data_IF_093827233968
#
_entry.id   IF_093827233968
#
_cell.length_a   1.000
_cell.length_b   1.000
_cell.length_c   1.000
_cell.angle_alpha   90.00
_cell.angle_beta   90.00
_cell.angle_gamma   90.00
#
_symmetry.space_group_name_H-M   'P 1'
#
loop_
_entity.id
_entity.type
_entity.pdbx_description
1 polymer ?
#
# COMPACT_ATOMS: atom_id res chain seq x y z
N UNK A 1 -34.11 -13.66 14.20
CA UNK A 1 -32.29 -13.43 14.16
C UNK A 1 -31.94 -13.96 15.50
N UNK A 2 -31.07 -14.90 15.63
CA UNK A 2 -30.74 -14.94 16.61
C UNK A 2 -29.48 -13.80 17.10
N UNK A 3 -29.66 -13.02 18.67
CA UNK A 3 -28.63 -11.97 18.75
C UNK A 3 -27.58 -12.41 18.94
N UNK A 4 -26.64 -12.01 18.19
CA UNK A 4 -24.87 -12.43 18.35
C UNK A 4 -24.50 -12.98 19.44
N UNK A 5 -24.04 -13.97 20.38
CA UNK A 5 -23.72 -13.80 21.91
C UNK A 5 -22.22 -12.93 21.66
N UNK A 6 -22.61 -11.80 23.24
CA UNK A 6 -21.29 -11.01 22.72
C UNK A 6 -20.14 -11.51 23.83
N UNK A 7 -19.02 -11.43 23.65
CA UNK A 7 -17.87 -11.57 24.75
C UNK A 7 -17.05 -10.73 25.16
N UNK A 8 -16.55 -10.91 26.15
CA UNK A 8 -15.75 -9.41 26.43
C UNK A 8 -14.29 -9.30 25.74
N UNK A 9 -13.54 -8.62 25.40
CA UNK A 9 -12.42 -8.37 25.17
C UNK A 9 -11.67 -7.42 25.60
N UNK A 10 -10.37 -7.89 26.45
CA UNK A 10 -9.65 -6.76 26.99
C UNK A 10 -8.40 -6.61 25.97
N UNK A 11 -8.49 -4.94 25.67
CA UNK A 11 -7.64 -4.48 25.39
C UNK A 11 -6.97 -2.81 26.00
N UNK A 12 -6.07 -3.04 25.43
CA UNK A 12 -5.11 -1.77 26.42
C UNK A 12 -5.68 -0.45 26.04
N UNK A 13 -6.11 0.29 27.35
CA UNK A 13 -6.91 1.50 27.51
C UNK A 13 -6.67 2.52 26.03
N UNK A 14 -5.57 3.06 26.32
CA UNK A 14 -4.88 4.20 24.92
C UNK A 14 -5.36 3.95 23.14
N UNK A 15 -5.70 2.34 23.04
CA UNK A 15 -5.58 2.12 21.70
C UNK A 15 -7.68 1.93 21.92
N UNK A 16 -8.27 1.73 23.21
CA UNK A 16 -9.38 1.61 22.91
C UNK A 16 -10.29 3.23 23.07
N UNK A 17 -9.69 4.02 23.09
CA UNK A 17 -9.69 5.53 23.56
C UNK A 17 -9.64 5.91 21.87
N UNK A 18 -8.74 5.82 21.28
CA UNK A 18 -7.96 6.28 19.87
C UNK A 18 -9.30 5.55 19.03
N UNK A 19 -9.80 3.66 19.00
CA UNK A 19 -10.48 3.58 18.43
C UNK A 19 -11.88 3.85 18.65
N UNK A 20 -12.45 4.02 19.58
CA UNK A 20 -13.70 4.83 20.34
C UNK A 20 -13.65 6.70 19.74
N UNK A 21 -12.22 7.06 19.33
CA UNK A 21 -12.85 8.35 18.50
C UNK A 21 -12.73 8.25 16.98
N UNK A 22 -12.56 7.17 16.39
CA UNK A 22 -12.51 6.64 15.39
C UNK A 22 -13.77 6.24 15.42
N UNK A 23 -14.01 5.68 15.86
CA UNK A 23 -15.31 5.04 15.70
C UNK A 23 -16.79 6.17 15.58
N UNK A 24 -16.43 7.07 16.31
CA UNK A 24 -17.62 8.07 16.47
C UNK A 24 -17.50 8.80 15.17
N UNK A 25 -16.95 8.38 14.45
CA UNK A 25 -17.11 9.28 13.04
C UNK A 25 -17.47 8.72 12.10
N UNK A 26 -18.03 7.15 12.51
CA UNK A 26 -18.54 5.52 11.21
C UNK A 26 -19.22 4.93 11.81
N UNK A 27 -19.93 5.31 13.30
CA UNK A 27 -20.67 4.40 13.78
C UNK A 27 -20.35 4.04 15.50
N UNK A 28 -21.11 2.65 15.89
CA UNK A 28 -20.47 2.56 17.04
C UNK A 28 -19.40 1.54 17.16
N UNK A 29 -18.58 2.02 18.27
CA UNK A 29 -17.81 1.05 18.81
C UNK A 29 -17.52 -0.52 18.69
N UNK A 30 -18.83 -0.80 19.53
CA UNK A 30 -18.82 -2.31 18.87
C UNK A 30 -19.09 -2.60 17.53
N UNK A 31 -19.81 -2.29 16.62
CA UNK A 31 -19.52 -2.44 14.73
C UNK A 31 -18.47 -2.25 14.60
N UNK A 32 -17.18 -1.15 15.01
CA UNK A 32 -16.27 -0.92 14.09
C UNK A 32 -15.07 -2.00 14.84
N UNK A 33 -15.27 -2.44 16.04
CA UNK A 33 -14.28 -3.48 16.41
C UNK A 33 -14.72 -4.80 15.67
N UNK A 34 -16.01 -4.81 15.65
CA UNK A 34 -16.02 -6.20 14.78
C UNK A 34 -15.79 -6.19 13.58
N UNK A 35 -15.91 -5.05 12.52
CA UNK A 35 -15.42 -5.05 11.52
C UNK A 35 -13.98 -5.13 11.22
N UNK A 36 -13.21 -4.50 12.48
CA UNK A 36 -11.68 -4.51 12.20
C UNK A 36 -11.37 -6.50 12.54
N UNK A 37 -12.30 -7.08 13.30
CA UNK A 37 -12.06 -8.36 13.48
C UNK A 37 -12.11 -9.15 12.44
N UNK A 38 -13.49 -8.96 11.70
CA UNK A 38 -13.91 -9.84 10.39
C UNK A 38 -12.27 -9.36 9.39
N UNK A 39 -12.20 -8.08 9.53
CA UNK A 39 -10.77 -7.89 8.35
C UNK A 39 -9.80 -8.70 8.50
N UNK A 40 -9.11 -8.70 10.07
CA UNK A 40 -8.40 -9.42 10.18
C UNK A 40 -8.20 -10.80 10.70
N UNK A 41 -9.70 -11.41 10.41
CA UNK A 41 -10.06 -12.88 10.19
C UNK A 41 -9.65 -13.35 8.56
N UNK A 42 -10.02 -12.42 7.79
CA UNK A 42 -9.86 -12.45 6.23
C UNK A 42 -8.45 -12.36 5.89
N UNK A 43 -7.70 -11.04 6.52
CA UNK A 43 -6.19 -11.15 6.18
C UNK A 43 -5.29 -12.83 6.33
N UNK A 44 -6.09 -13.36 7.71
CA UNK A 44 -5.22 -15.23 7.77
C UNK A 44 -5.61 -15.72 7.08
N UNK A 45 -7.03 -15.87 6.20
CA UNK A 45 -8.02 -16.64 5.33
C UNK A 45 -6.70 -16.10 4.02
N UNK A 46 -6.04 -15.30 3.72
CA UNK A 46 -5.33 -14.94 2.52
C UNK A 46 -3.95 -15.28 2.81
N UNK A 47 -3.02 -16.06 4.02
CA UNK A 47 -2.33 -16.24 4.81
C UNK A 47 -0.80 -15.10 4.49
N UNK A 48 -1.70 -13.72 5.55
CA UNK A 48 -1.22 -12.84 5.90
C UNK A 48 -2.10 -12.34 7.07
N UNK A 49 -0.90 -11.53 7.63
CA UNK A 49 -1.64 -10.10 8.75
C UNK A 49 -2.24 -9.16 8.20
N UNK A 50 -3.16 -8.82 8.97
CA UNK A 50 -3.41 -7.32 8.70
C UNK A 50 -2.48 -6.42 8.68
N UNK A 51 -1.50 -6.37 9.42
CA UNK A 51 -0.36 -5.41 9.51
C UNK A 51 0.66 -5.85 7.85
N UNK A 52 0.77 -6.60 7.69
CA UNK A 52 1.35 -6.70 6.46
C UNK A 52 0.37 -6.51 5.02
N UNK A 53 -0.98 -6.81 4.79
CA UNK A 53 -1.82 -5.89 3.96
C UNK A 53 -2.18 -4.51 4.24
N UNK A 54 -1.84 -3.93 4.94
CA UNK A 54 -1.55 -2.27 4.97
C UNK A 54 -0.36 -2.01 4.47
N UNK A 55 0.94 -2.60 5.38
CA UNK A 55 2.28 -2.18 4.83
C UNK A 55 1.98 -2.46 2.95
N UNK A 56 1.90 -3.97 2.73
CA UNK A 56 1.69 -4.00 0.82
C UNK A 56 0.97 -3.01 0.14
N UNK A 57 -0.09 -2.31 0.86
CA UNK A 57 -0.88 -1.03 0.06
C UNK A 57 -0.36 0.01 0.47
N UNK A 58 0.52 0.58 1.43
CA UNK A 58 1.41 1.51 1.29
C UNK A 58 1.98 1.64 0.27
N UNK A 59 2.95 0.37 -0.51
CA UNK A 59 3.95 0.06 -0.82
C UNK A 59 3.00 0.51 -2.05
N UNK A 60 2.19 -0.14 -2.72
CA UNK A 60 1.51 -0.24 -3.95
C UNK A 60 0.82 1.08 -4.06
N UNK A 61 0.26 1.96 -3.02
CA UNK A 61 0.16 3.62 -3.27
C UNK A 61 1.58 4.01 -3.51
N UNK A 62 2.80 4.06 -2.91
CA UNK A 62 3.58 4.97 -3.59
C UNK A 62 4.18 4.39 -4.65
N UNK A 63 4.04 2.93 -5.05
CA UNK A 63 4.53 3.11 -6.32
C UNK A 63 3.24 3.57 -7.90
N UNK A 64 2.31 3.76 -7.55
CA UNK A 64 1.33 4.18 -8.14
C UNK A 64 1.92 5.68 -8.16
N UNK A 65 2.23 6.39 -7.03
CA UNK A 65 2.63 8.21 -6.62
C UNK A 65 3.56 8.73 -7.40
N UNK A 66 4.79 7.48 -7.57
CA UNK A 66 5.70 7.42 -8.27
C UNK A 66 5.59 7.16 -9.96
N UNK A 67 4.51 7.15 -9.84
CA UNK A 67 4.20 6.77 -11.93
C UNK A 67 4.23 5.21 -11.77
N UNK A 68 4.56 4.36 -11.36
CA UNK A 68 4.49 3.58 -11.77
C UNK A 68 3.23 2.69 -12.39
N UNK A 69 2.94 1.55 -13.18
CA UNK A 69 1.53 0.96 -13.21
C UNK A 69 1.40 -0.02 -12.87
N UNK A 70 0.45 -0.90 -12.49
CA UNK A 70 0.26 -2.30 -13.17
C UNK A 70 0.06 -2.72 -14.39
N UNK A 71 0.36 -3.47 -14.92
CA UNK A 71 0.76 -4.55 -16.41
C UNK A 71 0.36 -5.95 -16.29
N UNK A 72 -0.09 -6.49 -16.86
CA UNK A 72 -0.24 -8.23 -17.26
C UNK A 72 1.45 -8.33 -17.68
N UNK A 73 2.22 -9.08 -17.07
CA UNK A 73 3.55 -9.42 -17.08
C UNK A 73 3.89 -10.08 -18.21
N UNK A 74 2.98 -10.78 -19.00
CA UNK A 74 3.41 -11.83 -20.38
C UNK A 74 3.14 -10.57 -21.22
N UNK A 75 2.03 -9.58 -21.25
CA UNK A 75 2.14 -8.55 -21.72
C UNK A 75 3.36 -7.63 -21.88
N UNK A 76 3.63 -7.20 -20.99
CA UNK A 76 4.53 -6.69 -20.83
C UNK A 76 5.80 -6.69 -21.41
N UNK A 77 6.35 -7.93 -21.36
CA UNK A 77 7.42 -8.61 -21.90
C UNK A 77 7.65 -8.79 -23.40
N UNK A 78 6.15 -9.18 -23.87
CA UNK A 78 6.05 -9.31 -25.34
C UNK A 78 6.41 -8.06 -26.13
N UNK A 79 5.68 -6.75 -25.40
CA UNK A 79 5.63 -5.39 -25.82
C UNK A 79 7.56 -4.89 -25.86
N UNK A 80 7.60 -5.19 -24.72
CA UNK A 80 9.10 -4.57 -24.46
C UNK A 80 10.31 -5.36 -25.74
N UNK A 81 10.12 -7.07 -26.02
CA UNK A 81 10.76 -7.34 -26.79
C UNK A 81 10.47 -6.60 -28.39
N UNK A 82 9.49 -6.74 -28.75
CA UNK A 82 8.90 -6.22 -30.21
C UNK A 82 8.98 -5.03 -30.26
N UNK A 83 9.10 -4.44 -29.26
CA UNK A 83 9.69 -2.95 -28.98
C UNK A 83 10.99 -2.26 -29.23
N UNK A 84 11.77 -3.43 -28.66
CA UNK A 84 13.62 -3.62 -28.95
C UNK A 84 13.65 -4.07 -30.18
N UNK A 85 12.82 -4.96 -30.67
CA UNK A 85 13.51 -5.55 -31.82
C UNK A 85 12.77 -4.63 -33.64
N UNK A 86 12.16 -3.69 -32.50
CA UNK A 86 11.69 -2.76 -33.80
C UNK A 86 12.24 -1.36 -33.88
N UNK A 87 12.75 -0.74 -32.35
CA UNK A 87 13.30 0.11 -32.21
C UNK A 87 14.68 0.35 -31.92
N UNK A 88 15.00 -0.68 -31.84
CA UNK A 88 16.77 -0.75 -31.43
C UNK A 88 16.93 -0.59 -30.23
N UNK A 89 17.94 -0.74 -29.91
CA UNK A 89 19.11 -1.27 -28.46
C UNK A 89 18.95 -0.10 -27.85
N UNK A 90 19.88 1.03 -28.85
CA UNK A 90 19.94 2.85 -28.51
C UNK A 90 18.85 3.52 -28.50
N UNK A 91 17.78 2.96 -28.74
CA UNK A 91 16.30 3.70 -28.30
C UNK A 91 16.14 3.19 -26.59
N UNK A 92 15.99 1.93 -26.91
CA UNK A 92 15.48 1.30 -25.21
C UNK A 92 16.60 1.52 -24.38
N UNK A 93 17.84 2.08 -24.88
CA UNK A 93 19.02 2.15 -23.81
C UNK A 93 18.53 3.43 -23.13
N UNK A 94 18.12 4.57 -24.12
CA UNK A 94 18.15 6.04 -24.04
C UNK A 94 16.96 6.17 -23.38
N UNK A 95 15.83 5.38 -23.32
CA UNK A 95 14.47 5.74 -22.58
C UNK A 95 15.02 5.18 -21.11
N UNK A 96 15.52 3.63 -20.79
CA UNK A 96 15.92 3.52 -20.20
C UNK A 96 16.65 4.30 -18.98
N UNK A 97 17.60 4.87 -19.48
CA UNK A 97 18.81 6.15 -19.08
C UNK A 97 17.39 7.02 -18.70
N UNK A 98 17.22 7.77 -19.47
CA UNK A 98 16.27 8.92 -18.97
C UNK A 98 15.19 8.85 -17.83
N UNK A 99 14.87 7.60 -17.96
CA UNK A 99 13.86 6.92 -17.27
C UNK A 99 14.18 6.94 -15.68
N UNK A 100 15.15 6.50 -15.99
CA UNK A 100 16.22 6.04 -14.15
C UNK A 100 16.92 7.51 -14.20
N UNK A 101 17.07 8.62 -15.15
CA UNK A 101 17.54 9.56 -14.26
C UNK A 101 16.51 10.31 -13.55
N UNK A 102 14.59 10.53 -13.94
CA UNK A 102 14.33 11.17 -13.92
C UNK A 102 13.79 10.39 -12.20
N UNK A 103 13.81 9.06 -11.74
CA UNK A 103 13.78 8.45 -10.46
C UNK A 103 14.44 8.50 -9.73
N UNK A 104 15.89 8.88 -10.56
CA UNK A 104 16.86 8.92 -9.51
C UNK A 104 17.16 10.53 -8.79
N UNK A 105 16.74 11.70 -9.83
CA UNK A 105 16.35 13.07 -9.19
C UNK A 105 14.94 12.82 -8.27
N UNK A 106 13.99 12.02 -8.73
CA UNK A 106 12.92 12.21 -7.41
C UNK A 106 13.09 11.61 -5.82
N UNK A 107 13.71 10.20 -6.13
CA UNK A 107 13.94 10.04 -4.58
C UNK A 107 14.95 10.91 -3.79
N UNK A 108 16.44 11.20 -4.36
CA UNK A 108 16.94 12.38 -3.66
C UNK A 108 16.59 13.09 -3.44
N UNK A 109 15.29 13.62 -4.21
CA UNK A 109 14.41 15.17 -3.69
C UNK A 109 13.40 14.60 -2.62
N UNK A 110 13.13 13.47 -2.69
CA UNK A 110 12.20 13.10 -1.37
C UNK A 110 12.73 12.63 -0.22
N UNK A 111 13.86 12.07 -0.70
CA UNK A 111 14.89 11.74 0.65
C UNK A 111 15.24 13.03 1.25
N UNK A 112 15.76 13.81 0.69
CA UNK A 112 16.29 14.81 1.02
C UNK A 112 14.42 16.22 2.04
N UNK A 113 13.85 16.02 1.40
CA UNK A 113 12.80 16.25 1.80
C UNK A 113 11.71 15.72 3.03
N UNK A 114 12.04 14.31 3.27
CA UNK A 114 11.98 13.19 4.43
C UNK A 114 12.73 13.65 5.54
N UNK A 115 13.96 13.72 4.84
CA UNK A 115 15.10 14.22 6.10
C UNK A 115 15.36 15.67 6.78
N UNK A 116 14.76 16.65 5.99
CA UNK A 116 13.74 18.15 6.77
C UNK A 116 13.32 17.81 7.44
N UNK A 117 12.09 17.18 7.23
CA UNK A 117 10.64 16.95 7.74
C UNK A 117 11.18 16.17 9.59
N UNK A 118 12.01 15.21 9.79
CA UNK A 118 12.56 14.77 11.03
C UNK A 118 13.67 15.58 11.48
N UNK A 119 14.21 16.15 11.50
CA UNK A 119 14.88 17.23 11.91
C UNK A 119 13.74 18.69 12.60
N UNK A 120 12.49 18.67 12.19
CA UNK A 120 11.53 19.51 13.13
C UNK A 120 10.72 18.58 13.89
#
# INVERSE_FOLDING_TARGET
>A
MRSARRKMLAAREDLVDKISDIARKRGTLYDYVNEVLQEAIRADSLGSSLREIIDERGLIKAARDSGFMLIPERLWYEVVDKGYAFLGEGWMENLWYETGQWYGKYYSSLERFIGEIRKL
#
